data_IF_998072418374
#
_entry.id   IF_998072418374
#
_cell.length_a   1.000
_cell.length_b   1.000
_cell.length_c   1.000
_cell.angle_alpha   90.00
_cell.angle_beta   90.00
_cell.angle_gamma   90.00
#
_symmetry.space_group_name_H-M   'P 1'
#
loop_
_entity.id
_entity.type
_entity.pdbx_description
1 polymer ?
#
# COMPACT_ATOMS: atom_id res chain seq x y z
N UNK A 1 -11.59 -12.81 -22.29
CA UNK A 1 -12.58 -12.02 -22.30
C UNK A 1 -12.80 -11.34 -20.68
N UNK A 2 -11.82 -10.01 -20.94
CA UNK A 2 -12.02 -9.16 -19.60
C UNK A 2 -13.31 -8.47 -19.80
N UNK A 3 -14.24 -8.43 -19.27
CA UNK A 3 -15.37 -7.47 -18.75
C UNK A 3 -15.17 -6.28 -18.22
N UNK A 4 -15.12 -5.46 -18.99
CA UNK A 4 -14.64 -3.55 -18.23
C UNK A 4 -16.23 -3.32 -17.76
N UNK A 5 -16.47 -3.71 -16.58
CA UNK A 5 -17.84 -3.64 -15.87
C UNK A 5 -17.40 -1.95 -15.55
N UNK A 6 -18.16 -0.97 -15.71
CA UNK A 6 -18.15 0.04 -15.00
C UNK A 6 -18.58 0.16 -14.02
N UNK A 7 -17.98 1.12 -13.09
CA UNK A 7 -18.61 1.34 -11.39
C UNK A 7 -20.27 1.67 -11.77
N UNK A 8 -20.79 1.11 -10.61
CA UNK A 8 -22.04 0.99 -10.40
C UNK A 8 -23.07 0.22 -11.32
N UNK A 9 -22.04 -0.41 -12.48
CA UNK A 9 -23.16 -1.45 -12.71
C UNK A 9 -23.73 -2.37 -12.19
N UNK A 10 -24.66 -2.80 -12.56
CA UNK A 10 -25.86 -4.44 -11.67
C UNK A 10 -25.08 -5.33 -12.67
N UNK A 11 -25.08 -6.15 -11.16
CA UNK A 11 -24.78 -8.10 -11.86
C UNK A 11 -25.64 -7.95 -12.02
N UNK A 12 -25.38 -9.29 -12.64
CA UNK A 12 -26.63 -10.21 -12.91
C UNK A 12 -27.12 -10.87 -12.33
N UNK A 13 -28.68 -11.34 -12.06
CA UNK A 13 -29.29 -12.08 -11.04
C UNK A 13 -28.45 -13.17 -10.78
N UNK A 14 -28.73 -13.49 -9.37
CA UNK A 14 -27.54 -15.08 -9.07
C UNK A 14 -28.15 -16.61 -9.88
N UNK A 15 -29.39 -15.96 -10.36
CA UNK A 15 -30.11 -17.48 -10.96
C UNK A 15 -28.88 -17.43 -12.79
N UNK A 16 -29.02 -16.44 -13.24
CA UNK A 16 -27.94 -16.07 -14.64
C UNK A 16 -26.67 -16.65 -14.24
N UNK A 17 -26.12 -16.09 -13.03
CA UNK A 17 -24.88 -16.37 -12.63
C UNK A 17 -24.41 -17.93 -12.75
N UNK A 18 -25.24 -18.54 -11.85
CA UNK A 18 -25.67 -19.90 -12.03
C UNK A 18 -25.57 -20.51 -12.78
N UNK A 19 -26.49 -19.73 -14.15
CA UNK A 19 -26.64 -20.40 -15.44
C UNK A 19 -25.14 -20.39 -16.22
N UNK A 20 -24.39 -18.63 -16.13
CA UNK A 20 -22.96 -18.94 -16.73
C UNK A 20 -22.14 -19.06 -16.44
N UNK A 21 -22.26 -19.82 -14.98
CA UNK A 21 -20.80 -20.21 -14.47
C UNK A 21 -20.72 -21.42 -14.78
N UNK A 22 -22.30 -22.30 -14.30
CA UNK A 22 -22.35 -23.53 -14.14
C UNK A 22 -21.94 -24.11 -12.88
N UNK A 23 -22.13 -22.98 -11.74
CA UNK A 23 -21.76 -23.60 -10.33
C UNK A 23 -23.18 -23.20 -10.03
N UNK A 24 -23.39 -23.95 -8.73
CA UNK A 24 -24.69 -24.07 -7.94
C UNK A 24 -24.93 -22.63 -7.28
N UNK A 25 -25.98 -22.26 -6.37
CA UNK A 25 -26.57 -21.02 -5.78
C UNK A 25 -25.88 -20.78 -4.50
N UNK A 26 -25.67 -21.81 -3.79
CA UNK A 26 -24.82 -21.30 -2.43
C UNK A 26 -23.10 -20.97 -3.09
N UNK A 27 -23.02 -21.39 -3.89
CA UNK A 27 -21.48 -20.80 -4.71
C UNK A 27 -21.16 -19.39 -4.82
N UNK A 28 -22.73 -19.30 -5.65
CA UNK A 28 -22.40 -17.74 -5.99
C UNK A 28 -22.86 -16.81 -4.93
N UNK A 29 -23.82 -17.57 -4.17
CA UNK A 29 -24.23 -16.26 -2.67
C UNK A 29 -23.02 -15.99 -2.04
N UNK A 30 -22.26 -17.16 -1.65
CA UNK A 30 -20.83 -17.21 -0.76
C UNK A 30 -20.09 -16.37 -1.15
N UNK A 31 -19.70 -16.64 -2.93
CA UNK A 31 -18.91 -15.51 -3.87
C UNK A 31 -19.33 -14.03 -3.52
N UNK A 32 -20.86 -13.60 -3.84
CA UNK A 32 -21.09 -12.46 -3.67
C UNK A 32 -21.10 -11.62 -2.13
N UNK A 33 -21.05 -12.76 -0.87
CA UNK A 33 -20.99 -12.35 0.36
C UNK A 33 -19.50 -11.38 0.69
N UNK A 34 -18.59 -12.75 0.24
CA UNK A 34 -17.23 -12.45 0.05
C UNK A 34 -16.87 -10.86 -0.35
N UNK A 35 -17.20 -10.96 -1.97
CA UNK A 35 -16.62 -9.64 -2.64
C UNK A 35 -17.61 -8.34 -1.80
N UNK A 36 -18.97 -8.85 -1.10
CA UNK A 36 -19.35 -7.09 -0.26
C UNK A 36 -18.62 -6.93 0.83
N UNK A 37 -18.06 -7.70 1.83
CA UNK A 37 -17.36 -7.74 3.13
C UNK A 37 -16.27 -7.10 2.71
N UNK A 38 -15.48 -7.84 1.46
CA UNK A 38 -14.22 -7.07 0.75
C UNK A 38 -14.43 -5.15 -0.03
N UNK A 39 -16.00 -4.92 -0.26
CA UNK A 39 -16.04 -3.80 -0.05
C UNK A 39 -16.13 -3.64 -2.21
N UNK A 40 -15.96 -4.93 -3.01
CA UNK A 40 -15.75 -4.56 -3.88
C UNK A 40 -17.11 -4.37 -4.91
N UNK A 41 -18.53 -4.88 -4.01
CA UNK A 41 -19.80 -4.95 -4.39
C UNK A 41 -20.66 -4.84 -2.98
N UNK A 42 -22.07 -3.98 -3.24
CA UNK A 42 -23.11 -3.71 -2.69
C UNK A 42 -24.16 -4.07 -3.01
N UNK A 43 -24.78 -3.91 -2.11
CA UNK A 43 -26.81 -4.42 -1.86
C UNK A 43 -27.44 -3.41 -1.57
N UNK A 44 -28.45 -2.86 -2.91
CA UNK A 44 -29.08 -2.15 -2.33
C UNK A 44 -30.88 -3.64 -2.28
N UNK A 45 -31.55 -3.38 -1.18
CA UNK A 45 -32.72 -4.00 -0.81
C UNK A 45 -33.39 -3.78 -2.01
N UNK A 46 -33.73 -4.93 -2.60
CA UNK A 46 -35.13 -4.73 -3.66
C UNK A 46 -34.48 -4.75 -5.17
N UNK A 47 -33.16 -3.82 -5.20
CA UNK A 47 -33.09 -3.30 -6.51
C UNK A 47 -31.78 -4.48 -7.17
N UNK A 48 -31.20 -5.02 -6.50
CA UNK A 48 -29.87 -5.89 -6.67
C UNK A 48 -28.78 -5.82 -6.35
N UNK A 49 -27.69 -6.84 -6.57
CA UNK A 49 -25.71 -6.37 -6.44
C UNK A 49 -25.69 -5.24 -7.17
N UNK A 50 -24.68 -4.46 -7.24
CA UNK A 50 -23.92 -3.50 -7.75
C UNK A 50 -22.09 -3.49 -7.95
N UNK A 51 -22.00 -3.25 -8.77
CA UNK A 51 -19.78 -3.30 -8.31
C UNK A 51 -19.89 -1.81 -7.72
N UNK A 52 -18.89 -1.71 -6.69
CA UNK A 52 -18.63 -0.39 -6.39
C UNK A 52 -18.08 0.26 -6.61
N UNK A 53 -18.27 1.68 -6.56
CA UNK A 53 -16.83 2.52 -6.98
C UNK A 53 -15.84 2.65 -6.11
N UNK A 54 -14.97 2.20 -6.05
CA UNK A 54 -13.51 1.75 -5.73
C UNK A 54 -13.44 3.46 -5.14
N UNK A 55 -13.66 4.14 -5.08
CA UNK A 55 -13.44 5.83 -5.01
C UNK A 55 -14.04 6.44 -3.53
N UNK A 56 -14.90 5.50 -2.85
CA UNK A 56 -15.78 5.97 -1.90
C UNK A 56 -15.99 4.91 -0.63
N UNK A 57 -15.11 3.62 -0.38
CA UNK A 57 -15.17 2.83 0.66
C UNK A 57 -13.43 2.53 1.34
N UNK A 58 -13.02 2.84 2.63
CA UNK A 58 -12.27 3.36 3.03
C UNK A 58 -10.37 2.51 2.14
N UNK A 59 -9.49 3.16 2.90
CA UNK A 59 -8.15 2.98 2.46
C UNK A 59 -7.66 1.99 2.27
N UNK A 60 -8.19 1.20 1.33
CA UNK A 60 -7.63 -0.34 0.59
C UNK A 60 -6.58 -0.06 -0.54
N UNK A 61 -4.96 -0.66 0.78
CA UNK A 61 -4.03 -0.84 -0.14
C UNK A 61 -4.20 -1.49 -1.20
N UNK A 62 -4.92 -1.52 -2.26
CA UNK A 62 -4.92 -2.24 -3.91
C UNK A 62 -3.48 -2.14 -5.20
N UNK A 63 -3.75 -2.34 -5.33
CA UNK A 63 -2.29 -2.54 -6.65
C UNK A 63 -3.16 -1.10 -7.22
N UNK A 64 -4.36 -1.01 -7.70
CA UNK A 64 -4.63 0.37 -8.53
C UNK A 64 -4.03 1.66 -7.92
N UNK A 65 -4.05 1.85 -6.51
CA UNK A 65 -3.33 2.77 -5.20
C UNK A 65 -2.17 3.12 -5.45
N UNK A 66 -1.06 3.99 -5.80
CA UNK A 66 0.05 4.26 -4.88
C UNK A 66 0.29 4.36 -3.65
N UNK A 67 1.20 3.32 -2.95
CA UNK A 67 0.72 3.05 -1.46
C UNK A 67 2.13 3.80 -1.36
N UNK A 68 2.81 4.57 -0.41
CA UNK A 68 3.72 5.18 -0.12
C UNK A 68 4.42 4.72 1.04
N UNK A 69 5.64 3.71 1.59
CA UNK A 69 5.49 3.93 2.65
C UNK A 69 6.24 4.86 3.45
N UNK A 70 6.81 4.91 4.65
CA UNK A 70 7.41 6.04 5.24
C UNK A 70 7.61 5.61 6.49
N UNK A 71 9.24 5.22 6.73
CA UNK A 71 9.24 5.07 8.12
C UNK A 71 10.17 6.35 8.66
N UNK A 72 9.85 5.95 10.20
CA UNK A 72 10.52 7.29 10.94
C UNK A 72 11.38 6.69 12.12
N UNK A 73 12.40 7.46 12.62
CA UNK A 73 12.80 6.78 14.18
C UNK A 73 11.66 7.17 15.47
N UNK A 74 10.86 8.20 15.08
CA UNK A 74 9.69 8.76 16.39
C UNK A 74 8.89 9.50 15.73
N UNK A 75 7.48 9.18 15.39
CA UNK A 75 6.09 10.07 15.14
C UNK A 75 5.87 11.46 16.16
N UNK A 76 6.66 11.12 17.25
CA UNK A 76 6.00 12.26 17.90
C UNK A 76 7.17 13.47 18.41
N UNK A 77 8.76 13.03 18.04
CA UNK A 77 9.70 13.59 18.53
C UNK A 77 10.39 14.45 17.09
N UNK A 78 10.85 15.50 17.92
CA UNK A 78 11.60 16.27 16.87
C UNK A 78 11.10 17.04 15.47
N UNK A 79 11.25 17.22 14.62
CA UNK A 79 10.84 17.20 13.14
C UNK A 79 9.98 16.29 12.32
N UNK A 80 9.98 15.30 12.81
CA UNK A 80 9.38 13.79 12.51
C UNK A 80 7.87 14.37 12.10
N UNK A 81 6.99 14.73 12.97
CA UNK A 81 5.63 14.79 12.76
C UNK A 81 5.67 16.23 11.67
N UNK A 82 6.32 17.18 11.60
CA UNK A 82 6.15 17.90 10.43
C UNK A 82 6.79 17.23 8.94
N UNK A 83 7.46 16.51 9.29
CA UNK A 83 7.97 15.71 7.77
C UNK A 83 6.86 14.72 7.13
N UNK A 84 6.05 13.87 8.35
CA UNK A 84 5.11 13.11 8.15
C UNK A 84 4.18 13.89 7.77
N UNK A 85 3.41 15.24 8.18
CA UNK A 85 2.57 15.88 7.54
C UNK A 85 2.87 16.62 6.39
N UNK A 86 4.49 16.66 5.91
CA UNK A 86 4.29 17.39 4.68
C UNK A 86 3.99 16.30 3.46
N UNK A 87 4.73 14.93 4.02
CA UNK A 87 4.46 13.79 2.67
C UNK A 87 2.99 13.80 2.93
N UNK A 88 2.03 13.25 3.89
CA UNK A 88 1.17 13.07 4.02
C UNK A 88 -0.36 14.47 3.16
N UNK A 89 0.49 15.69 3.31
CA UNK A 89 -0.88 16.38 2.22
C UNK A 89 -0.20 16.34 0.86
N UNK A 90 0.96 16.11 0.51
CA UNK A 90 1.57 15.83 -0.97
C UNK A 90 0.68 14.38 -1.67
N UNK A 91 0.69 13.38 -0.60
CA UNK A 91 0.46 12.07 -1.27
C UNK A 91 -1.23 12.30 -1.63
N UNK A 92 -2.23 13.01 -0.46
CA UNK A 92 -3.44 12.85 0.10
C UNK A 92 -3.98 13.45 -1.64
N UNK A 93 -3.25 14.94 -1.93
CA UNK A 93 -3.45 15.72 -3.24
C UNK A 93 -2.94 14.84 -4.33
N UNK A 94 -2.39 13.79 -4.33
CA UNK A 94 -2.44 12.89 -5.36
C UNK A 94 -2.92 11.54 -5.69
N UNK A 95 -3.72 11.49 -4.24
CA UNK A 95 -4.58 10.18 -3.97
C UNK A 95 -4.01 8.93 -4.06
N UNK A 96 -2.71 8.95 -3.64
CA UNK A 96 -1.51 8.22 -2.48
C UNK A 96 -1.64 7.69 -1.52
N UNK A 97 -1.77 6.29 -0.82
CA UNK A 97 -1.87 5.98 0.51
C UNK A 97 -0.34 6.15 0.86
N UNK A 98 -0.14 6.59 2.57
CA UNK A 98 0.91 6.56 3.35
C UNK A 98 0.49 5.26 4.34
N UNK A 99 1.59 4.54 4.26
CA UNK A 99 1.90 3.71 5.16
C UNK A 99 2.81 3.72 5.84
N UNK A 100 2.53 4.35 7.29
CA UNK A 100 3.35 4.60 8.56
C UNK A 100 4.33 3.69 9.19
N UNK A 101 5.34 3.46 9.18
CA UNK A 101 5.99 2.37 10.12
C UNK A 101 6.86 3.58 10.88
N UNK A 102 6.78 3.21 12.41
CA UNK A 102 7.63 3.99 13.30
C UNK A 102 8.79 2.65 14.25
N UNK A 103 9.92 3.42 13.62
CA UNK A 103 10.96 2.19 14.08
C UNK A 103 11.93 2.49 15.66
N UNK A 104 11.17 3.58 16.04
CA UNK A 104 11.84 3.57 17.63
C UNK A 104 13.13 4.01 17.15
N UNK A 105 14.31 4.63 16.17
CA UNK A 105 15.12 4.53 16.16
C UNK A 105 16.02 3.09 16.31
N UNK A 106 15.22 1.80 16.28
CA UNK A 106 15.75 0.63 16.49
C UNK A 106 15.91 0.01 15.16
N UNK A 107 17.18 -0.45 14.69
CA UNK A 107 17.60 -1.34 13.58
C UNK A 107 16.79 -2.64 13.26
N UNK A 108 16.82 -3.64 14.70
CA UNK A 108 15.71 -4.82 14.00
C UNK A 108 14.34 -4.59 13.47
N UNK A 109 13.88 -3.46 14.42
CA UNK A 109 12.38 -2.85 13.95
C UNK A 109 12.66 -2.31 12.82
N UNK A 110 13.74 -1.60 12.09
CA UNK A 110 13.63 -0.98 10.65
C UNK A 110 13.71 -2.08 9.69
N UNK A 111 14.33 -3.01 10.09
CA UNK A 111 14.90 -4.03 9.42
C UNK A 111 13.59 -5.64 8.75
N UNK A 112 12.76 -5.23 9.99
CA UNK A 112 11.50 -6.52 10.33
C UNK A 112 10.19 -5.34 9.49
N UNK A 113 10.36 -4.48 9.35
CA UNK A 113 9.92 -2.95 8.55
C UNK A 113 9.86 -3.59 7.00
N UNK A 114 11.18 -3.19 6.77
CA UNK A 114 11.56 -3.49 5.16
C UNK A 114 11.42 -4.81 4.65
N UNK A 115 11.36 -5.88 5.50
CA UNK A 115 11.35 -6.91 5.39
C UNK A 115 9.60 -7.14 4.97
N UNK A 116 8.88 -6.83 5.61
CA UNK A 116 7.49 -6.99 5.50
C UNK A 116 7.04 -6.05 4.21
N UNK A 117 7.57 -4.95 4.07
CA UNK A 117 7.31 -4.17 2.79
C UNK A 117 7.85 -4.98 1.87
N UNK A 118 8.60 -5.79 1.31
CA UNK A 118 9.18 -6.49 0.36
C UNK A 118 8.49 -7.25 0.23
N UNK A 119 7.18 -7.94 0.91
CA UNK A 119 6.02 -8.60 0.53
C UNK A 119 4.74 -7.66 -0.10
N UNK A 120 4.68 -6.69 0.17
CA UNK A 120 3.71 -5.48 0.02
C UNK A 120 3.38 -4.90 -0.90
N UNK A 121 2.23 -4.59 -0.91
CA UNK A 121 1.91 -3.68 -2.53
C UNK A 121 2.46 -2.56 -2.19
N UNK A 122 3.73 -1.99 -2.09
CA UNK A 122 4.75 -0.73 -2.15
C UNK A 122 4.76 -0.45 -3.58
N UNK A 123 4.57 1.00 -3.73
CA UNK A 123 5.32 1.76 -5.06
C UNK A 123 6.23 2.63 -4.93
N UNK A 124 6.93 2.94 -3.30
CA UNK A 124 7.74 3.83 -3.06
C UNK A 124 8.36 3.43 -1.79
N UNK A 125 9.60 4.06 -1.52
CA UNK A 125 9.79 3.99 0.17
C UNK A 125 10.38 5.88 0.61
N UNK A 126 9.90 6.29 1.41
CA UNK A 126 10.90 7.57 2.43
C UNK A 126 10.98 7.48 3.67
N UNK A 127 11.89 7.31 4.23
CA UNK A 127 12.63 6.88 5.12
C UNK A 127 13.49 7.74 5.62
N UNK A 128 13.80 7.74 7.45
CA UNK A 128 14.52 8.53 7.73
C UNK A 128 15.32 7.37 8.60
N UNK A 129 16.60 7.13 8.08
CA UNK A 129 17.64 5.72 8.54
C UNK A 129 17.22 6.07 10.00
N UNK A 130 16.99 4.86 10.99
CA UNK A 130 17.76 4.67 12.26
C UNK A 130 18.58 4.96 12.63
N UNK A 131 19.31 5.38 13.77
CA UNK A 131 20.63 5.99 14.04
C UNK A 131 21.84 4.97 14.45
N UNK A 132 22.59 4.72 12.87
CA UNK A 132 23.78 3.91 12.92
C UNK A 132 24.89 4.12 14.31
N UNK A 133 25.14 3.61 15.25
CA UNK A 133 26.27 4.02 15.84
C UNK A 133 27.54 3.15 14.76
N UNK A 134 28.65 3.66 14.85
CA UNK A 134 29.65 3.89 13.72
C UNK A 134 30.20 2.46 13.66
N UNK A 135 29.75 1.17 14.13
CA UNK A 135 30.32 -0.46 14.49
C UNK A 135 29.00 -1.13 14.49
N UNK A 136 27.52 -0.73 14.04
CA UNK A 136 26.70 -1.58 13.42
C UNK A 136 26.91 -2.11 11.50
N UNK A 137 26.89 -3.04 11.73
CA UNK A 137 26.99 -3.65 10.24
C UNK A 137 25.43 -3.22 9.99
N UNK A 138 24.90 -2.22 8.76
CA UNK A 138 23.88 -2.27 8.28
C UNK A 138 24.14 -3.00 7.03
N UNK A 139 25.13 -3.50 6.18
CA UNK A 139 24.94 -4.53 5.16
C UNK A 139 23.91 -4.94 4.43
N UNK A 140 23.33 -5.78 5.49
CA UNK A 140 22.11 -6.29 5.08
C UNK A 140 21.15 -5.97 5.20
N UNK A 141 20.66 -4.75 5.74
CA UNK A 141 19.75 -3.92 5.45
C UNK A 141 19.95 -2.92 4.34
N UNK A 142 20.87 -2.51 4.17
CA UNK A 142 21.43 -1.68 2.64
C UNK A 142 21.34 -2.80 1.45
N UNK A 143 21.45 -3.75 1.23
CA UNK A 143 20.96 -5.29 0.24
C UNK A 143 19.66 -5.34 0.65
N UNK A 144 18.64 -5.34 1.39
CA UNK A 144 17.52 -5.68 1.33
C UNK A 144 16.87 -4.59 0.62
N UNK A 145 17.29 -3.31 1.04
CA UNK A 145 16.44 -2.45 0.19
C UNK A 145 17.14 -2.27 -1.38
N UNK A 146 18.30 -2.75 -1.66
CA UNK A 146 18.46 -2.42 -2.93
C UNK A 146 17.96 -3.82 -3.53
N UNK A 147 17.32 -4.95 -2.95
CA UNK A 147 16.76 -6.04 -3.82
C UNK A 147 15.24 -5.67 -3.82
N UNK A 148 14.79 -4.43 -3.23
CA UNK A 148 13.17 -3.88 -3.16
C UNK A 148 13.54 -3.48 -4.48
N UNK A 149 12.31 -3.71 -5.38
CA UNK A 149 11.93 -3.33 -6.70
C UNK A 149 11.17 -2.03 -6.61
N UNK A 150 11.40 -1.27 -5.90
CA UNK A 150 10.71 0.07 -5.76
C UNK A 150 11.62 1.18 -5.20
N UNK A 151 11.14 2.52 -5.90
CA UNK A 151 12.11 3.59 -5.68
C UNK A 151 12.34 3.82 -3.82
N UNK A 152 13.51 4.24 -3.08
CA UNK A 152 13.95 4.33 -2.05
C UNK A 152 14.38 6.24 -2.16
N UNK A 153 13.78 6.54 -0.80
CA UNK A 153 14.42 8.09 -0.69
C UNK A 153 14.63 8.31 0.88
N UNK A 154 15.53 8.32 0.83
CA UNK A 154 16.08 9.00 2.20
C UNK A 154 16.02 11.02 2.91
N UNK A 155 15.49 10.92 4.30
CA UNK A 155 15.52 12.40 4.69
C UNK A 155 16.36 12.62 5.43
N UNK A 156 17.13 13.60 6.44
CA UNK A 156 17.36 14.33 7.28
C UNK A 156 18.73 13.35 8.14
N UNK A 157 18.84 12.43 7.73
CA UNK A 157 20.08 11.43 8.63
C UNK A 157 21.19 11.34 7.42
N UNK A 158 21.19 11.73 6.11
CA UNK A 158 21.37 10.82 5.31
C UNK A 158 23.17 11.49 4.75
N UNK A 159 23.42 12.20 5.79
CA UNK A 159 24.28 13.42 5.45
C UNK A 159 26.36 12.81 5.48
N UNK A 160 26.61 11.61 6.41
CA UNK A 160 27.92 11.94 6.38
C UNK A 160 28.78 11.27 5.17
N UNK A 161 27.29 9.66 4.91
CA UNK A 161 28.97 8.83 3.99
C UNK A 161 27.52 8.19 2.92
N UNK A 162 26.53 8.84 2.81
CA UNK A 162 25.51 8.46 1.46
C UNK A 162 25.16 9.46 0.47
N UNK A 163 26.58 9.56 -0.30
CA UNK A 163 25.94 9.62 -1.71
C UNK A 163 25.20 9.08 -2.40
N UNK A 164 24.00 9.86 -1.70
CA UNK A 164 22.35 10.14 -2.49
C UNK A 164 22.57 8.46 -3.84
N UNK A 165 21.88 7.41 -3.58
CA UNK A 165 21.19 6.96 -4.49
C UNK A 165 19.80 7.08 -4.49
N UNK A 166 19.34 8.28 -4.91
CA UNK A 166 18.31 8.47 -6.05
C UNK A 166 17.98 7.43 -6.63
N UNK A 167 17.91 6.32 -6.60
CA UNK A 167 17.83 5.19 -7.82
C UNK A 167 16.82 5.68 -8.58
N UNK A 168 16.32 6.57 -9.24
CA UNK A 168 15.03 6.69 -9.57
C UNK A 168 15.58 5.82 -11.23
N UNK A 169 14.72 4.70 -11.08
CA UNK A 169 14.40 3.71 -11.74
C UNK A 169 13.05 4.70 -12.81
N UNK A 170 13.57 5.21 -13.69
CA UNK A 170 12.52 5.23 -14.61
C UNK A 170 12.40 4.20 -15.30
N UNK A 171 11.75 3.63 -15.71
CA UNK A 171 11.08 2.53 -16.82
C UNK A 171 10.68 3.28 -18.04
N UNK A 172 11.76 3.37 -19.23
CA UNK A 172 11.43 4.17 -19.84
C UNK A 172 10.34 2.69 -20.79
#
# INVERSE_FOLDING_TARGET
MAMNSSPHSKLPSRKNLCQQLLISKTTVDRAIRELIDEGILYSMNGSGTYISDSSTNGIQLTESRCNIAVLLPDIMRDTYPGILRGIEDVMHRRGANVVLCNTDDDLEKEGSYIQRLSRSIINGIIMVPACYKEETDDSELKKMLLEMDVPVVFCNRGMVMMLIFVVIYLKV
#
